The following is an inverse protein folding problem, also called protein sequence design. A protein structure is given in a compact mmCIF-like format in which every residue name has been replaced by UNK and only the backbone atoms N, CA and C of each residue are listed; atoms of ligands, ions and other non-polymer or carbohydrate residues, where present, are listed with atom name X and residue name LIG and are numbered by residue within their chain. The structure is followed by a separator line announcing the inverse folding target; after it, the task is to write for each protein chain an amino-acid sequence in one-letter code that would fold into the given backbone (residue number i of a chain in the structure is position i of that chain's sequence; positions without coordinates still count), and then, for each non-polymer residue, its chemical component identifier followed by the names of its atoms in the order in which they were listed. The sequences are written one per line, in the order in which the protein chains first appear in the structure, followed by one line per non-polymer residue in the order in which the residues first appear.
data_IF_081482681682
#
_entry.id   IF_081482681682
#
_cell.length_a   1.000
_cell.length_b   1.000
_cell.length_c   1.000
_cell.angle_alpha   90.00
_cell.angle_beta   90.00
_cell.angle_gamma   90.00
#
_symmetry.space_group_name_H-M   'P 1'
#
loop_
_entity.id
_entity.type
_entity.pdbx_description
1 polymer ?
#
# COMPACT_ATOMS: atom_id res chain seq x y z
N UNK A 1 -23.73 -33.94 -12.91
CA UNK A 1 -24.01 -34.95 -11.99
C UNK A 1 -23.79 -33.79 -11.16
N UNK A 2 -24.43 -34.28 -9.99
CA UNK A 2 -24.77 -33.34 -9.11
C UNK A 2 -23.58 -33.29 -7.48
N UNK A 3 -22.39 -32.54 -7.87
CA UNK A 3 -21.79 -32.80 -6.58
C UNK A 3 -22.88 -32.27 -5.11
N UNK A 4 -22.29 -33.58 -4.73
CA UNK A 4 -23.24 -33.38 -3.50
C UNK A 4 -22.55 -33.51 -2.56
N UNK A 5 -21.48 -32.36 -2.24
CA UNK A 5 -21.01 -31.48 -1.23
C UNK A 5 -22.06 -31.03 -0.26
N UNK A 6 -22.09 -31.79 0.94
CA UNK A 6 -22.95 -31.51 1.92
C UNK A 6 -22.08 -30.81 2.82
N UNK A 7 -21.49 -29.51 2.50
CA UNK A 7 -20.98 -28.27 3.64
C UNK A 7 -22.12 -27.98 4.33
N UNK A 8 -21.23 -28.20 6.16
CA UNK A 8 -22.37 -27.55 7.21
C UNK A 8 -21.66 -26.29 7.44
N UNK A 9 -22.65 -25.84 7.41
CA UNK A 9 -22.74 -24.54 7.34
C UNK A 9 -22.21 -24.10 8.56
N UNK A 10 -21.31 -23.68 9.21
CA UNK A 10 -21.49 -23.22 10.66
C UNK A 10 -20.83 -21.87 10.72
N UNK A 11 -20.47 -20.93 9.68
CA UNK A 11 -20.50 -19.60 9.71
C UNK A 11 -20.50 -18.83 8.29
N UNK A 12 -21.02 -17.78 7.76
CA UNK A 12 -21.19 -17.36 6.78
C UNK A 12 -21.23 -15.88 7.38
N UNK A 13 -19.99 -15.08 6.48
CA UNK A 13 -19.55 -13.29 6.26
C UNK A 13 -19.28 -13.19 5.35
N UNK A 14 -20.13 -12.10 4.84
CA UNK A 14 -19.69 -11.45 3.50
C UNK A 14 -18.34 -10.51 3.56
N UNK A 15 -18.18 -10.81 4.66
CA UNK A 15 -16.68 -9.98 4.42
C UNK A 15 -15.20 -10.72 4.89
N UNK A 16 -16.05 -12.20 5.22
CA UNK A 16 -14.69 -13.55 5.43
C UNK A 16 -13.83 -13.02 4.32
N UNK A 17 -12.02 -12.89 4.55
CA UNK A 17 -11.31 -13.10 3.42
C UNK A 17 -10.90 -14.75 3.52
N UNK A 18 -10.97 -15.42 4.12
CA UNK A 18 -11.21 -16.64 3.61
C UNK A 18 -12.48 -17.43 2.59
N UNK A 19 -12.62 -17.81 1.59
CA UNK A 19 -13.20 -18.37 0.64
C UNK A 19 -12.96 -19.52 0.92
N UNK A 20 -14.92 -19.96 1.09
CA UNK A 20 -15.18 -21.40 0.71
C UNK A 20 -14.97 -22.09 -0.47
N UNK A 21 -15.18 -21.32 -1.45
CA UNK A 21 -15.44 -21.81 -2.48
C UNK A 21 -14.99 -20.43 -3.80
N UNK A 22 -13.77 -21.08 -4.58
CA UNK A 22 -13.50 -20.14 -5.68
C UNK A 22 -13.66 -20.74 -6.80
N UNK A 23 -14.44 -20.29 -7.58
CA UNK A 23 -14.37 -20.53 -9.23
C UNK A 23 -13.26 -19.85 -10.18
N UNK A 24 -12.06 -20.48 -10.50
CA UNK A 24 -11.07 -19.81 -10.84
C UNK A 24 -11.53 -19.50 -12.43
N UNK A 25 -11.35 -18.19 -12.78
CA UNK A 25 -11.23 -17.91 -14.18
C UNK A 25 -11.09 -18.62 -15.22
N UNK A 26 -11.33 -18.72 -16.39
CA UNK A 26 -10.98 -19.92 -17.55
C UNK A 26 -9.69 -18.40 -18.23
N UNK A 27 -8.98 -19.69 -18.13
CA UNK A 27 -7.36 -19.26 -18.36
C UNK A 27 -7.19 -20.02 -20.01
N UNK A 28 -7.67 -19.63 -21.02
CA UNK A 28 -6.40 -20.26 -22.02
C UNK A 28 -4.94 -19.72 -21.98
N UNK A 29 -4.28 -21.16 -21.20
CA UNK A 29 -2.65 -20.65 -21.57
C UNK A 29 -2.09 -20.21 -23.07
N UNK A 30 -2.02 -19.33 -22.88
CA UNK A 30 -1.15 -19.15 -24.39
C UNK A 30 0.43 -19.17 -23.53
N UNK A 31 1.34 -19.66 -24.34
CA UNK A 31 2.53 -19.85 -23.95
C UNK A 31 3.47 -18.50 -23.37
N UNK A 32 4.29 -18.66 -22.38
CA UNK A 32 5.22 -17.84 -22.01
C UNK A 32 5.02 -16.12 -22.62
N UNK A 33 3.69 -15.82 -21.33
CA UNK A 33 3.74 -14.28 -20.88
C UNK A 33 5.03 -13.55 -20.63
N UNK A 34 5.37 -12.59 -21.44
CA UNK A 34 7.05 -11.67 -20.72
C UNK A 34 6.37 -11.08 -19.72
N UNK A 35 7.33 -10.70 -18.57
CA UNK A 35 7.47 -9.78 -17.47
C UNK A 35 6.24 -8.06 -17.77
N UNK A 36 6.61 -7.57 -18.93
CA UNK A 36 5.41 -6.75 -19.07
C UNK A 36 4.29 -7.30 -19.17
N UNK A 37 3.76 -7.95 -19.73
CA UNK A 37 2.42 -8.35 -20.25
C UNK A 37 2.07 -9.15 -18.86
N UNK A 38 2.77 -9.51 -17.82
CA UNK A 38 1.80 -10.27 -16.60
C UNK A 38 2.11 -9.13 -15.45
N UNK A 39 2.99 -7.67 -15.90
CA UNK A 39 2.85 -6.66 -15.31
C UNK A 39 1.76 -5.90 -15.46
N UNK A 40 1.42 -5.87 -16.39
CA UNK A 40 0.09 -5.33 -17.14
C UNK A 40 -1.10 -5.21 -16.72
N UNK A 41 -0.99 -6.76 -17.27
CA UNK A 41 -2.25 -7.88 -16.57
C UNK A 41 -2.69 -7.20 -14.92
N UNK A 42 -1.63 -7.60 -14.03
CA UNK A 42 -1.45 -7.40 -12.58
C UNK A 42 -2.23 -6.01 -12.76
N UNK A 43 -1.28 -4.81 -12.92
CA UNK A 43 -1.91 -3.41 -12.48
C UNK A 43 -3.57 -3.47 -12.99
N UNK A 44 -4.05 -4.36 -14.20
CA UNK A 44 -5.14 -4.10 -14.42
C UNK A 44 -5.93 -4.71 -13.87
N UNK A 45 -5.72 -5.89 -13.15
CA UNK A 45 -6.54 -6.72 -12.17
C UNK A 45 -6.65 -5.56 -10.66
N UNK A 46 -6.03 -4.76 -10.58
CA UNK A 46 -5.75 -4.46 -9.00
C UNK A 46 -6.38 -3.14 -9.31
N UNK A 47 -6.63 -2.44 -10.60
CA UNK A 47 -7.02 -1.03 -10.81
C UNK A 47 -8.98 -1.48 -10.81
N UNK A 48 -9.36 -2.88 -11.48
CA UNK A 48 -10.68 -3.31 -11.07
C UNK A 48 -11.10 -3.57 -9.56
N UNK A 49 -9.75 -4.07 -8.95
CA UNK A 49 -10.28 -4.17 -7.46
C UNK A 49 -10.03 -2.30 -6.81
N UNK A 50 -9.99 -1.59 -7.69
CA UNK A 50 -9.91 -0.25 -6.91
C UNK A 50 -8.78 0.38 -6.55
N UNK A 51 -7.79 -0.04 -6.64
CA UNK A 51 -6.29 0.03 -6.59
C UNK A 51 -6.29 1.34 -7.43
N UNK A 52 -5.76 2.28 -7.21
CA UNK A 52 -5.20 3.81 -7.95
C UNK A 52 -3.68 3.66 -8.41
N UNK A 53 -4.19 3.17 -10.22
CA UNK A 53 -2.67 3.51 -10.68
C UNK A 53 -1.78 4.42 -10.09
N UNK A 54 -0.46 5.09 -9.94
CA UNK A 54 0.01 6.57 -10.03
C UNK A 54 1.71 5.92 -11.35
N UNK A 55 1.52 7.30 -12.01
CA UNK A 55 2.67 6.95 -12.64
C UNK A 55 4.21 7.69 -11.90
N UNK A 56 4.39 7.27 -11.16
CA UNK A 56 5.15 7.70 -9.85
C UNK A 56 6.68 7.27 -10.54
N UNK A 57 7.60 8.06 -10.63
CA UNK A 57 8.61 7.56 -11.36
C UNK A 57 9.99 8.06 -10.50
N UNK A 58 9.95 8.70 -9.60
CA UNK A 58 11.34 9.23 -8.63
C UNK A 58 10.92 8.97 -7.22
N UNK A 59 11.80 9.44 -6.13
CA UNK A 59 11.43 8.84 -5.17
C UNK A 59 10.59 10.31 -4.28
N UNK A 60 10.93 11.68 -4.80
CA UNK A 60 10.67 12.92 -4.58
C UNK A 60 9.19 12.71 -4.57
N UNK A 61 8.69 12.17 -6.12
CA UNK A 61 7.31 11.82 -6.21
C UNK A 61 6.44 10.72 -5.38
N UNK A 62 7.19 9.59 -4.99
CA UNK A 62 6.54 9.28 -3.96
C UNK A 62 6.80 9.70 -2.54
N UNK A 63 7.42 10.52 -2.07
CA UNK A 63 7.32 11.29 -0.82
C UNK A 63 5.86 12.38 -1.07
N UNK A 64 5.88 13.43 -2.53
CA UNK A 64 5.29 13.83 -2.03
C UNK A 64 3.57 13.43 -2.48
N UNK A 65 3.43 12.21 -2.76
CA UNK A 65 2.34 11.18 -3.10
C UNK A 65 1.54 10.69 -1.07
N UNK A 66 3.25 10.18 -1.00
CA UNK A 66 2.89 9.55 0.69
C UNK A 66 2.37 10.95 1.77
N UNK A 67 2.49 12.20 1.06
CA UNK A 67 2.49 13.58 2.40
C UNK A 67 0.88 13.86 1.92
N UNK A 68 0.36 13.86 0.54
CA UNK A 68 -1.03 13.71 -0.09
C UNK A 68 -1.92 12.83 0.82
N UNK A 69 -1.38 11.28 1.36
CA UNK A 69 -1.78 10.54 1.92
C UNK A 69 -2.45 10.46 3.28
N UNK A 70 -1.64 10.84 3.91
CA UNK A 70 -1.35 11.43 5.03
C UNK A 70 -1.88 12.71 5.44
N UNK A 71 -2.29 13.66 4.47
CA UNK A 71 -3.00 14.45 4.60
C UNK A 71 -4.22 14.33 4.52
N UNK A 72 -4.88 13.55 3.78
CA UNK A 72 -6.54 13.05 3.76
C UNK A 72 -6.60 11.81 4.37
N UNK A 73 -5.99 11.10 4.59
CA UNK A 73 -6.03 10.06 5.98
C UNK A 73 -6.33 10.99 7.62
N UNK A 74 -5.45 11.83 7.70
CA UNK A 74 -5.60 12.44 8.87
C UNK A 74 -6.17 13.92 9.26
N UNK A 75 -6.88 14.38 7.69
CA UNK A 75 -7.97 15.71 8.20
C UNK A 75 -7.38 16.80 8.06
N UNK A 76 -5.31 16.99 7.52
CA UNK A 76 -4.67 17.83 8.11
C UNK A 76 -4.17 18.07 6.57
N UNK A 77 -3.26 19.22 6.99
CA UNK A 77 -2.24 19.97 5.49
C UNK A 77 -0.86 20.24 6.19
N UNK A 78 -0.02 19.35 5.72
CA UNK A 78 1.41 19.46 7.01
C UNK A 78 1.69 20.85 5.93
N UNK A 79 2.86 21.95 6.72
CA UNK A 79 3.83 23.20 6.18
C UNK A 79 4.90 22.05 5.47
N UNK A 80 5.56 22.80 4.73
CA UNK A 80 6.87 21.98 3.75
C UNK A 80 7.68 21.90 4.77
N UNK A 81 8.01 22.96 5.94
CA UNK A 81 8.77 22.60 7.37
C UNK A 81 8.07 21.63 8.51
N UNK A 82 6.94 21.05 8.78
CA UNK A 82 6.27 20.25 9.28
C UNK A 82 6.64 18.89 8.60
N UNK A 83 5.78 19.04 7.27
CA UNK A 83 6.20 17.83 6.57
C UNK A 83 7.79 17.09 6.48
N UNK A 84 8.81 18.08 6.14
CA UNK A 84 10.14 17.63 5.95
C UNK A 84 10.73 16.88 7.48
N UNK A 85 10.72 17.66 8.73
CA UNK A 85 10.42 17.40 9.94
C UNK A 85 10.28 15.72 10.13
N UNK A 86 8.38 15.91 10.29
CA UNK A 86 7.83 14.58 10.55
C UNK A 86 8.60 13.46 9.06
N UNK A 87 8.88 13.44 8.22
CA UNK A 87 9.10 12.65 7.27
C UNK A 87 10.70 11.72 7.74
N UNK A 88 11.38 12.64 7.93
CA UNK A 88 12.97 12.68 8.23
C UNK A 88 13.44 11.65 9.50
N UNK A 89 12.11 12.30 10.43
CA UNK A 89 12.11 11.59 12.21
C UNK A 89 11.68 10.72 11.79
N UNK A 90 10.37 10.29 11.60
CA UNK A 90 9.24 9.11 11.88
C UNK A 90 9.38 8.21 10.90
N UNK A 91 9.39 8.48 9.29
CA UNK A 91 9.63 7.50 8.40
C UNK A 91 10.60 7.26 7.42
N UNK A 92 11.39 8.18 7.50
CA UNK A 92 12.73 8.05 6.44
C UNK A 92 13.39 8.30 7.32
N UNK A 93 13.82 8.07 8.36
CA UNK A 93 15.12 8.01 9.20
C UNK A 93 15.88 6.75 8.70
N UNK A 94 17.38 7.53 8.57
CA UNK A 94 18.09 6.81 7.88
C UNK A 94 19.05 5.66 8.76
N UNK A 95 18.82 6.27 10.02
CA UNK A 95 19.12 5.33 11.30
C UNK A 95 18.27 4.07 11.52
N UNK A 96 16.97 3.99 11.02
CA UNK A 96 15.78 2.77 11.44
C UNK A 96 16.21 1.87 10.04
N UNK A 97 16.34 0.81 11.09
CA UNK A 97 16.33 -0.69 10.30
C UNK A 97 14.88 -0.92 9.49
N UNK A 98 15.21 -2.40 9.20
CA UNK A 98 14.08 -2.63 8.20
C UNK A 98 12.76 -3.56 9.71
N UNK A 99 13.81 -3.87 10.82
CA UNK A 99 12.96 -3.93 11.67
C UNK A 99 12.22 -2.75 12.28
N UNK A 100 12.78 -1.85 12.71
CA UNK A 100 12.03 -0.25 13.00
C UNK A 100 11.02 0.00 12.21
N UNK A 101 11.14 0.02 11.34
CA UNK A 101 9.88 0.36 10.27
C UNK A 101 8.88 -0.56 9.98
N UNK A 102 8.83 -2.22 10.47
CA UNK A 102 8.33 -3.42 10.88
C UNK A 102 7.46 -2.67 12.06
N UNK A 103 8.48 -2.42 13.22
CA UNK A 103 7.64 -1.80 14.51
C UNK A 103 6.48 -0.83 13.98
N UNK A 104 7.26 0.66 13.39
CA UNK A 104 6.64 1.48 12.98
C UNK A 104 5.15 0.89 12.36
N UNK A 105 5.15 0.26 11.58
CA UNK A 105 3.52 -0.35 10.87
C UNK A 105 3.04 -1.16 11.53
N UNK A 106 3.54 -2.19 12.72
CA UNK A 106 2.44 -2.80 12.98
C UNK A 106 2.12 -2.51 14.39
N UNK A 107 3.30 -1.74 15.41
CA UNK A 107 2.76 -1.43 16.30
C UNK A 107 2.97 0.09 16.84
N UNK A 108 4.19 0.74 15.89
CA UNK A 108 3.61 2.36 16.48
C UNK A 108 3.15 3.10 15.09
N UNK A 109 2.29 2.81 15.05
CA UNK A 109 1.65 3.04 13.36
C UNK A 109 0.52 4.71 13.76
N UNK A 110 0.94 5.36 14.85
CA UNK A 110 0.63 6.80 15.16
C UNK A 110 1.72 7.56 15.71
N UNK A 111 1.89 8.27 15.19
CA UNK A 111 3.31 9.29 15.07
C UNK A 111 2.66 10.88 15.65
N UNK A 112 3.55 11.22 16.69
CA UNK A 112 3.20 12.68 17.44
C UNK A 112 3.84 14.01 16.07
N UNK A 113 3.09 14.44 15.35
CA UNK A 113 3.80 15.87 14.66
C UNK A 113 3.81 16.68 15.73
N UNK A 114 5.13 17.57 15.82
CA UNK A 114 4.79 18.86 16.12
C UNK A 114 4.82 19.78 15.51
N UNK A 115 3.78 20.99 15.58
CA UNK A 115 3.12 21.69 14.76
C UNK A 115 4.17 23.06 15.11
N UNK A 116 4.31 23.91 13.59
CA UNK A 116 4.63 25.01 13.73
C UNK A 116 4.37 26.18 14.84
N UNK A 117 2.91 25.89 15.41
CA UNK A 117 2.33 26.73 16.10
C UNK A 117 2.91 26.36 17.52
N UNK A 118 3.91 25.35 17.54
CA UNK A 118 3.87 24.41 19.00
C UNK A 118 2.85 23.74 19.43
N UNK A 119 1.54 23.76 18.80
CA UNK A 119 1.02 22.52 19.43
C UNK A 119 1.63 21.00 18.58
N UNK A 120 0.77 20.41 19.09
CA UNK A 120 0.86 18.77 18.81
C UNK A 120 -0.10 18.10 18.20
N UNK A 121 0.17 17.31 17.18
CA UNK A 121 -1.09 16.19 16.90
C UNK A 121 -0.67 14.94 16.63
N UNK A 122 -1.54 13.71 16.77
CA UNK A 122 -1.16 12.55 16.80
C UNK A 122 -1.37 12.32 15.26
N UNK A 123 -0.66 11.50 14.68
CA UNK A 123 -0.68 11.71 12.95
C UNK A 123 -0.50 9.75 12.46
N UNK A 124 -1.73 9.23 12.43
CA UNK A 124 -2.02 8.07 11.93
C UNK A 124 -1.33 7.95 10.36
N UNK A 125 -0.35 6.82 10.44
CA UNK A 125 0.06 6.19 9.21
C UNK A 125 -0.82 5.10 8.56
N UNK A 126 -1.51 4.49 9.46
CA UNK A 126 -3.28 3.41 8.67
C UNK A 126 -3.73 3.15 9.99
N UNK A 127 -4.94 3.40 9.68
CA UNK A 127 -6.39 3.34 10.30
C UNK A 127 -6.54 1.72 10.53
N UNK A 128 -6.18 1.12 11.20
CA UNK A 128 -6.37 -0.35 11.78
C UNK A 128 -7.36 -0.36 12.32
N UNK A 129 -8.65 0.19 12.74
CA UNK A 129 -9.50 0.51 13.07
C UNK A 129 -10.68 0.40 12.15
N UNK A 130 -10.54 1.35 11.25
CA UNK A 130 -11.54 1.33 9.86
C UNK A 130 -10.59 1.11 8.53
N UNK A 131 -10.35 -0.05 8.24
CA UNK A 131 -9.44 -0.23 7.25
C UNK A 131 -9.70 0.63 5.78
N UNK A 132 -10.71 0.78 5.69
CA UNK A 132 -11.58 1.42 4.79
C UNK A 132 -10.99 2.95 4.63
N UNK A 133 -10.57 3.59 5.48
CA UNK A 133 -10.08 4.78 5.66
C UNK A 133 -8.30 5.18 4.29
N UNK A 134 -8.11 3.60 4.88
CA UNK A 134 -6.74 4.15 4.14
C UNK A 134 -7.33 3.86 2.48
N UNK A 135 -6.03 4.67 1.81
CA UNK A 135 -6.04 4.68 0.27
C UNK A 135 -5.24 3.53 -0.45
N UNK A 136 -5.88 2.54 -1.33
CA UNK A 136 -4.16 1.86 -1.79
C UNK A 136 -4.14 2.26 -3.11
N UNK A 137 -3.05 2.09 -3.34
CA UNK A 137 -2.50 2.46 -5.27
C UNK A 137 -1.47 2.00 -5.50
N UNK A 138 -1.44 1.38 -6.33
CA UNK A 138 -0.33 0.62 -7.33
C UNK A 138 0.42 1.68 -8.27
N UNK A 139 1.80 0.97 -8.20
CA UNK A 139 2.91 1.77 -9.01
C UNK A 139 4.12 0.65 -9.91
N UNK A 140 4.26 0.70 -10.70
CA UNK A 140 5.44 0.42 -11.64
C UNK A 140 6.94 0.16 -10.31
N UNK A 141 7.89 -0.57 -10.80
CA UNK A 141 8.96 -0.62 -10.24
C UNK A 141 9.59 1.06 -11.02
N UNK A 142 10.07 1.97 -9.87
CA UNK A 142 10.83 2.84 -10.66
C UNK A 142 12.37 2.75 -10.29
N UNK A 143 13.24 2.81 -10.54
CA UNK A 143 14.93 2.51 -10.91
C UNK A 143 15.25 3.73 -10.04
N UNK A 144 16.02 3.48 -8.94
CA UNK A 144 16.54 4.92 -8.02
C UNK A 144 18.08 4.51 -8.59
N UNK A 145 18.72 5.99 -9.14
CA UNK A 145 19.90 6.18 -9.43
C UNK A 145 20.87 4.81 -8.66
N UNK A 146 20.80 4.60 -7.78
CA UNK A 146 21.69 3.56 -6.89
C UNK A 146 21.28 1.87 -7.33
N UNK A 147 20.40 1.68 -7.85
CA UNK A 147 20.02 0.59 -8.46
C UNK A 147 20.63 0.29 -10.24
N UNK A 148 21.98 0.30 -9.90
CA UNK A 148 22.88 -0.57 -11.12
C UNK A 148 22.03 -2.14 -10.63
N UNK A 149 21.66 -2.89 -10.81
CA UNK A 149 21.35 -3.89 -11.12
C UNK A 149 20.70 -3.83 -12.29
N UNK A 150 21.00 -3.54 -13.67
CA UNK A 150 20.04 -3.91 -14.65
C UNK A 150 19.14 -5.13 -14.25
N UNK A 151 18.17 -5.15 -14.43
CA UNK A 151 17.09 -6.64 -14.05
C UNK A 151 17.81 -7.30 -15.41
N UNK A 152 18.16 -8.49 -14.51
CA UNK A 152 18.74 -9.42 -15.54
C UNK A 152 17.48 -10.45 -16.04
N UNK A 153 17.28 -9.83 -17.13
CA UNK A 153 16.63 -9.72 -18.64
C UNK A 153 16.68 -9.77 -19.89
#
# INVERSE_FOLDING_TARGET
MKNNNKYNLVVENPESTVVAEYTPAYRTEKSYQSEAELEKALIGQLQEQAYEYLPIKTEEDLKANLRKQLEKLNNLTFTDTEWEQFFKTEIGNPSHSIEDKTITIQEDYIKILKRDDGSTKNIYLIDKQYIHNNHLQVINQYSTEAGQRANRY
#
